data_IF_709610766224
#
_entry.id   IF_709610766224
#
_cell.length_a   1.000
_cell.length_b   1.000
_cell.length_c   1.000
_cell.angle_alpha   90.00
_cell.angle_beta   90.00
_cell.angle_gamma   90.00
#
_symmetry.space_group_name_H-M   'P 1'
#
loop_
_entity.id
_entity.type
_entity.pdbx_description
1 polymer ?
#
# COMPACT_ATOMS: atom_id res chain seq x y z
N UNK A 1 -8.22 1.26 -14.14
CA UNK A 1 -7.25 1.54 -12.98
C UNK A 1 -7.30 2.88 -12.71
N UNK A 2 -6.71 4.60 -13.74
CA UNK A 2 -7.51 5.44 -13.38
C UNK A 2 -8.57 6.13 -12.38
N UNK A 3 -10.01 5.48 -12.81
CA UNK A 3 -10.92 6.15 -11.95
C UNK A 3 -11.15 5.47 -10.94
N UNK A 4 -10.49 4.10 -10.74
CA UNK A 4 -10.35 3.02 -9.15
C UNK A 4 -9.28 4.44 -8.12
N UNK A 5 -8.10 4.80 -8.86
CA UNK A 5 -6.97 5.61 -8.02
C UNK A 5 -7.99 6.92 -8.02
N UNK A 6 -8.35 7.87 -8.46
CA UNK A 6 -9.45 8.74 -8.39
C UNK A 6 -10.43 8.73 -7.53
N UNK A 7 -11.41 7.44 -7.52
CA UNK A 7 -12.40 7.19 -6.29
C UNK A 7 -11.46 6.73 -4.59
N UNK A 8 -10.13 6.21 -4.92
CA UNK A 8 -9.88 5.71 -3.54
C UNK A 8 -8.71 6.89 -3.22
N UNK A 9 -8.50 8.13 -3.74
CA UNK A 9 -7.91 9.20 -3.52
C UNK A 9 -9.33 10.05 -3.17
N UNK A 10 -10.20 9.83 -3.58
CA UNK A 10 -11.89 10.49 -2.95
C UNK A 10 -11.60 10.33 -1.56
N UNK A 11 -11.79 8.85 -1.36
CA UNK A 11 -12.31 8.31 -0.29
C UNK A 11 -11.30 8.42 0.74
N UNK A 12 -10.46 8.54 0.35
CA UNK A 12 -8.57 9.00 1.35
C UNK A 12 -9.46 10.44 2.33
N UNK A 13 -9.36 11.65 1.37
CA UNK A 13 -9.90 13.04 0.79
C UNK A 13 -10.94 12.96 2.12
N UNK A 14 -11.74 12.09 1.81
CA UNK A 14 -13.17 12.43 2.96
C UNK A 14 -12.97 11.71 3.67
N UNK A 15 -11.98 11.14 4.85
CA UNK A 15 -11.57 10.23 5.84
C UNK A 15 -10.47 10.54 6.39
N UNK A 16 -9.97 11.67 5.98
CA UNK A 16 -8.29 12.30 6.52
C UNK A 16 -8.56 13.72 6.47
N UNK A 17 -7.46 14.33 6.94
CA UNK A 17 -7.03 15.74 6.53
C UNK A 17 -6.44 16.04 5.12
N UNK A 18 -6.35 15.14 4.56
CA UNK A 18 -5.52 14.99 3.49
C UNK A 18 -6.12 15.78 2.24
N UNK A 19 -5.79 16.86 1.51
CA UNK A 19 -5.93 17.34 0.49
C UNK A 19 -5.36 16.58 -1.14
N UNK A 20 -6.10 15.70 -2.06
CA UNK A 20 -6.09 14.27 -2.79
C UNK A 20 -6.41 14.82 -4.10
N UNK A 21 -7.20 15.89 -4.85
CA UNK A 21 -7.93 16.39 -5.61
C UNK A 21 -6.65 16.76 -6.72
N UNK A 22 -5.70 17.49 -6.02
CA UNK A 22 -4.35 18.33 -7.27
C UNK A 22 -3.18 17.38 -6.80
N UNK A 23 -3.80 16.46 -6.60
CA UNK A 23 -1.89 15.15 -6.26
C UNK A 23 -1.78 14.41 -7.40
N UNK A 24 -0.79 14.29 -8.30
CA UNK A 24 -0.72 13.61 -9.43
C UNK A 24 -0.85 12.28 -8.95
N UNK A 25 -1.56 11.57 -10.02
CA UNK A 25 -1.57 10.09 -9.59
C UNK A 25 -0.36 9.42 -10.05
N UNK A 26 0.14 8.35 -9.13
CA UNK A 26 1.00 7.37 -9.15
C UNK A 26 0.83 6.67 -10.25
N UNK A 27 1.73 5.99 -11.49
CA UNK A 27 1.82 5.06 -12.05
C UNK A 27 1.55 3.45 -10.94
N UNK A 28 0.74 2.33 -11.77
CA UNK A 28 0.46 1.62 -11.08
C UNK A 28 0.85 0.12 -12.05
N UNK A 29 1.65 -0.24 -11.64
CA UNK A 29 2.20 -1.66 -12.35
C UNK A 29 1.51 -2.95 -11.47
N UNK A 30 0.91 -3.62 -12.53
CA UNK A 30 0.48 -4.86 -12.07
C UNK A 30 2.01 -5.99 -12.14
N UNK A 31 2.39 -6.72 -10.98
CA UNK A 31 3.27 -7.98 -10.99
C UNK A 31 2.33 -9.27 -10.75
N UNK A 32 3.27 -10.23 -10.80
CA UNK A 32 3.43 -11.75 -10.62
C UNK A 32 4.04 -11.52 -8.76
N UNK A 33 3.67 -13.04 -7.63
CA UNK A 33 4.35 -12.77 -6.95
C UNK A 33 6.30 -12.29 -6.93
N UNK A 34 6.12 -13.60 -8.14
CA UNK A 34 7.61 -13.19 -8.22
C UNK A 34 8.38 -11.99 -8.73
N UNK A 35 7.68 -11.59 -9.51
CA UNK A 35 8.24 -10.15 -9.78
C UNK A 35 8.53 -8.67 -8.96
N UNK A 36 7.13 -9.07 -8.12
CA UNK A 36 6.75 -8.07 -6.87
C UNK A 36 7.83 -8.63 -5.73
N UNK A 37 8.19 -9.72 -5.74
CA UNK A 37 9.14 -10.36 -5.03
C UNK A 37 10.50 -9.38 -5.62
N UNK A 38 11.14 -9.69 -6.55
CA UNK A 38 12.27 -9.44 -7.06
C UNK A 38 12.45 -8.06 -7.03
N UNK A 39 11.05 -7.04 -6.94
CA UNK A 39 10.78 -5.24 -6.79
C UNK A 39 11.74 -5.16 -5.41
N UNK A 40 10.67 -6.13 -4.84
CA UNK A 40 11.33 -5.92 -3.06
C UNK A 40 12.19 -5.51 -2.49
N UNK A 41 13.16 -6.77 -3.09
CA UNK A 41 14.51 -7.36 -2.69
C UNK A 41 15.08 -6.60 -3.46
N UNK A 42 15.10 -6.22 -4.52
CA UNK A 42 16.46 -5.48 -5.58
C UNK A 42 17.21 -4.69 -4.64
N UNK A 43 17.07 -3.79 -3.83
CA UNK A 43 17.85 -2.89 -3.21
C UNK A 43 17.75 -3.19 -2.06
N UNK A 44 17.15 -3.84 -1.04
CA UNK A 44 16.98 -4.24 -0.25
C UNK A 44 18.26 -4.94 0.54
N UNK A 45 19.07 -4.59 1.65
CA UNK A 45 19.63 -5.44 2.74
C UNK A 45 19.16 -6.80 3.41
N UNK A 46 18.24 -6.96 2.85
CA UNK A 46 17.49 -8.29 3.60
C UNK A 46 17.34 -9.38 2.40
N UNK A 47 17.38 -10.81 3.18
CA UNK A 47 17.27 -11.97 2.73
C UNK A 47 16.40 -11.93 1.66
N UNK A 48 16.45 -12.72 0.40
CA UNK A 48 15.11 -13.27 -0.37
C UNK A 48 14.94 -14.13 0.60
N UNK A 49 13.56 -14.75 0.67
CA UNK A 49 13.56 -16.02 0.98
C UNK A 49 13.81 -17.22 0.35
N UNK A 50 14.37 -18.10 0.99
CA UNK A 50 14.57 -19.61 0.30
C UNK A 50 13.73 -20.14 -1.18
N UNK A 51 12.78 -19.71 -0.85
CA UNK A 51 11.46 -19.95 -2.36
C UNK A 51 11.51 -18.58 -3.54
N UNK A 52 12.71 -18.04 -3.20
CA UNK A 52 12.44 -16.69 -4.28
C UNK A 52 11.53 -16.31 -4.09
N UNK A 53 10.11 -16.10 -3.84
CA UNK A 53 9.08 -15.78 -4.15
C UNK A 53 8.42 -15.29 -2.44
N UNK A 54 8.09 -14.38 -1.94
CA UNK A 54 7.76 -13.98 -0.75
C UNK A 54 6.00 -14.22 -0.96
N UNK A 55 4.80 -14.84 -0.73
CA UNK A 55 3.60 -14.64 -1.00
C UNK A 55 3.10 -13.83 0.15
N UNK A 56 3.76 -13.19 0.88
CA UNK A 56 3.00 -12.05 1.65
C UNK A 56 3.34 -10.46 0.99
N UNK A 57 3.79 -10.37 0.66
CA UNK A 57 3.92 -9.13 -0.54
C UNK A 57 2.38 -9.29 -1.16
N UNK A 58 2.03 -8.18 -1.43
CA UNK A 58 0.66 -7.62 -1.86
C UNK A 58 0.76 -6.24 -2.41
N UNK A 59 1.53 -5.33 -2.28
CA UNK A 59 2.24 -4.31 -3.16
C UNK A 59 3.36 -3.68 -2.35
N UNK A 60 4.18 -2.85 -3.07
CA UNK A 60 4.55 -1.57 -2.27
C UNK A 60 4.59 -0.06 -3.23
N UNK A 61 5.37 1.13 -2.56
CA UNK A 61 5.16 2.22 -2.93
C UNK A 61 6.40 2.86 -3.04
N UNK A 62 7.05 2.85 -4.14
CA UNK A 62 8.17 3.36 -4.31
C UNK A 62 8.00 5.19 -4.84
N UNK A 63 8.58 5.52 -3.96
CA UNK A 63 8.33 7.55 -4.40
C UNK A 63 9.25 7.79 -5.45
N UNK A 64 10.67 7.19 -5.33
CA UNK A 64 11.51 7.72 -6.19
C UNK A 64 11.33 6.99 -8.29
N UNK A 65 10.47 6.27 -8.01
CA UNK A 65 10.43 5.64 -9.28
C UNK A 65 9.01 6.45 -10.33
N UNK A 66 8.96 6.57 -11.20
CA UNK A 66 8.43 7.01 -12.10
C UNK A 66 8.39 9.12 -11.80
N UNK A 67 6.94 9.48 -12.38
CA UNK A 67 7.70 11.08 -12.23
C UNK A 67 6.63 11.53 -11.00
N UNK A 68 5.86 10.72 -10.33
CA UNK A 68 5.05 10.86 -9.51
C UNK A 68 4.91 9.60 -8.58
N UNK A 69 5.84 8.52 -8.92
CA UNK A 69 5.79 7.24 -7.41
C UNK A 69 5.36 6.32 -8.60
N UNK A 70 5.52 5.42 -8.58
CA UNK A 70 5.19 3.85 -8.34
C UNK A 70 4.66 3.23 -7.51
N UNK A 71 3.78 2.49 -7.75
CA UNK A 71 2.74 1.38 -7.00
C UNK A 71 3.12 0.32 -7.74
N UNK A 72 3.70 -0.95 -7.68
CA UNK A 72 3.61 -2.34 -7.81
C UNK A 72 2.89 -2.73 -6.68
N UNK A 73 2.31 -3.49 -7.68
CA UNK A 73 1.14 -4.42 -6.58
C UNK A 73 0.63 -5.66 -7.61
N UNK A 74 0.42 -6.44 -6.78
CA UNK A 74 0.30 -7.99 -7.06
C UNK A 74 -1.02 -7.77 -8.12
N UNK A 75 -0.54 -8.88 -8.90
CA UNK A 75 -2.17 -8.95 -10.40
C UNK A 75 -3.48 -9.27 -9.14
N UNK A 76 -4.16 -8.73 -9.81
CA UNK A 76 -5.87 -8.39 -9.11
C UNK A 76 -6.35 -9.94 -9.06
N UNK A 77 -5.85 -10.46 -9.92
CA UNK A 77 -6.65 -12.08 -10.32
C UNK A 77 -5.73 -13.04 -9.52
N UNK A 78 -4.99 -12.94 -8.79
CA UNK A 78 -3.97 -13.58 -7.45
C UNK A 78 -4.75 -12.92 -6.32
N UNK A 79 -5.63 -12.34 -5.55
CA UNK A 79 -5.85 -11.70 -4.57
C UNK A 79 -6.85 -12.34 -3.97
N UNK A 80 -6.83 -12.61 -2.56
CA UNK A 80 -8.12 -13.34 -2.05
C UNK A 80 -9.38 -13.13 -2.94
N UNK A 81 -10.13 -14.40 -3.19
CA UNK A 81 -11.54 -14.22 -3.52
C UNK A 81 -11.82 -13.29 -4.59
N UNK A 82 -10.76 -12.56 -5.90
CA UNK A 82 -10.66 -12.18 -7.08
C UNK A 82 -11.87 -13.16 -7.95
N UNK A 83 -12.12 -14.93 -7.67
CA UNK A 83 -12.80 -15.38 -8.87
C UNK A 83 -14.14 -15.18 -8.80
N UNK A 84 -14.42 -14.32 -7.18
CA UNK A 84 -15.87 -14.19 -7.20
C UNK A 84 -16.59 -12.91 -7.60
N UNK A 85 -15.46 -12.40 -8.11
CA UNK A 85 -15.78 -10.98 -9.48
C UNK A 85 -15.80 -11.08 -10.79
N UNK A 86 -16.93 -10.56 -11.46
CA UNK A 86 -16.58 -10.62 -13.08
C UNK A 86 -15.63 -9.80 -13.39
N UNK A 87 -15.39 -8.58 -12.64
CA UNK A 87 -13.99 -7.84 -12.87
C UNK A 87 -12.78 -7.77 -11.66
N UNK A 88 -11.81 -8.77 -11.29
CA UNK A 88 -11.17 -8.42 -10.18
C UNK A 88 -10.78 -7.20 -9.40
N UNK A 89 -10.58 -5.88 -10.56
CA UNK A 89 -10.45 -4.32 -9.88
C UNK A 89 -11.87 -3.97 -8.95
N UNK A 90 -12.69 -5.17 -8.65
CA UNK A 90 -14.51 -4.81 -7.89
C UNK A 90 -13.82 -5.52 -6.51
N UNK A 91 -12.79 -6.26 -6.32
CA UNK A 91 -12.99 -7.44 -5.09
C UNK A 91 -12.16 -5.91 -4.36
N UNK A 92 -12.91 -5.65 -3.16
CA UNK A 92 -12.61 -5.01 -2.03
C UNK A 92 -11.28 -5.46 -1.10
N UNK A 93 -10.67 -6.61 -1.01
CA UNK A 93 -9.38 -6.88 -0.78
C UNK A 93 -8.26 -6.06 -1.67
N UNK A 94 -8.53 -6.27 -3.36
CA UNK A 94 -7.62 -5.42 -3.84
C UNK A 94 -7.29 -4.01 -3.52
N UNK A 95 -8.89 -3.63 -4.09
CA UNK A 95 -9.41 -2.16 -3.92
C UNK A 95 -8.01 -1.88 -2.24
N UNK A 96 -8.57 -2.72 -1.24
CA UNK A 96 -7.84 -1.95 0.06
C UNK A 96 -6.17 -1.94 -0.17
N UNK A 97 -5.35 -3.42 -0.49
CA UNK A 97 -4.20 -3.42 -0.87
C UNK A 97 -3.70 -1.55 -1.68
N UNK A 98 -4.37 -1.50 -2.84
CA UNK A 98 -4.37 -0.38 -4.00
C UNK A 98 -4.16 0.77 -2.70
N UNK A 99 -5.33 1.06 -1.79
CA UNK A 99 -5.58 2.23 -0.80
C UNK A 99 -4.49 2.27 0.09
N UNK A 100 -4.47 0.97 0.66
CA UNK A 100 -2.90 1.83 1.62
C UNK A 100 -1.91 2.22 0.43
N UNK A 101 -1.12 1.51 -0.33
CA UNK A 101 -0.18 1.99 -1.24
C UNK A 101 -0.41 3.83 -1.60
N UNK A 102 -1.70 4.24 -1.62
CA UNK A 102 -2.48 5.19 -2.41
C UNK A 102 -1.93 6.42 -1.17
N UNK A 103 -2.42 5.71 0.37
CA UNK A 103 -2.25 6.43 1.32
C UNK A 103 -0.80 6.79 1.87
N UNK A 104 0.58 6.10 1.31
CA UNK A 104 1.64 6.21 0.81
C UNK A 104 2.17 7.23 0.35
N UNK A 105 1.61 7.30 -0.72
CA UNK A 105 1.05 8.34 -1.97
C UNK A 105 1.16 9.58 -1.42
N UNK A 106 -0.06 9.75 -0.92
CA UNK A 106 -0.81 10.89 -0.18
C UNK A 106 0.14 11.62 0.30
N UNK A 107 0.95 10.79 2.07
CA UNK A 107 1.24 11.28 3.08
C UNK A 107 3.12 11.88 2.18
N UNK A 108 3.54 11.07 1.07
CA UNK A 108 4.53 11.37 0.42
C UNK A 108 4.42 12.96 0.30
N UNK A 109 2.86 13.24 -1.18
CA UNK A 109 3.18 14.27 -1.58
C UNK A 109 2.68 15.63 -1.18
N UNK A 110 1.54 15.07 0.52
CA UNK A 110 1.35 16.18 1.32
C UNK A 110 2.14 16.65 2.55
N UNK A 111 3.84 16.32 2.68
CA UNK A 111 4.90 16.45 2.85
C UNK A 111 4.57 15.77 4.73
N UNK A 112 3.58 15.30 4.83
CA UNK A 112 3.44 14.62 6.17
C UNK A 112 4.80 13.65 6.73
N UNK A 113 5.49 13.07 5.72
CA UNK A 113 6.92 12.48 5.72
C UNK A 113 7.73 13.24 6.55
N UNK A 114 7.74 14.67 6.40
CA UNK A 114 8.27 15.69 7.00
C UNK A 114 8.56 15.47 8.12
N UNK A 115 7.48 15.10 9.04
CA UNK A 115 7.16 15.63 10.38
C UNK A 115 7.93 13.80 11.01
N UNK A 116 8.00 13.08 10.43
CA UNK A 116 7.88 11.79 10.79
C UNK A 116 9.71 11.27 11.35
N UNK A 117 10.17 10.52 12.77
CA UNK A 117 10.98 9.96 12.50
C UNK A 117 11.68 9.38 11.94
N UNK A 118 10.76 8.57 11.28
CA UNK A 118 11.16 7.28 10.16
C UNK A 118 10.12 7.03 9.23
N UNK A 119 10.28 6.03 8.02
CA UNK A 119 9.02 5.85 7.28
C UNK A 119 8.09 5.34 7.73
N UNK A 120 8.50 4.22 8.56
CA UNK A 120 7.01 3.92 8.98
C UNK A 120 6.21 3.75 9.78
N UNK A 121 6.23 5.36 10.25
CA UNK A 121 5.30 5.82 11.12
C UNK A 121 4.15 6.04 10.24
N UNK A 122 4.06 6.35 9.00
CA UNK A 122 3.14 6.36 7.79
C UNK A 122 1.82 4.97 8.01
N UNK A 123 2.63 3.81 8.07
CA UNK A 123 1.78 2.22 8.25
C UNK A 123 0.48 2.49 9.12
N UNK A 124 0.90 3.09 10.34
CA UNK A 124 -0.30 2.98 11.09
C UNK A 124 -1.75 3.51 10.32
N UNK A 125 -1.65 4.14 10.15
CA UNK A 125 -2.81 5.03 9.35
C UNK A 125 -3.35 4.34 7.32
N UNK A 126 -2.25 3.96 7.40
CA UNK A 126 -2.50 3.22 6.15
C UNK A 126 -3.18 2.16 6.64
N UNK A 127 -3.11 1.31 7.06
CA UNK A 127 -3.41 -0.03 8.30
C UNK A 127 -4.87 0.17 8.51
N UNK A 128 -4.99 1.81 9.54
CA UNK A 128 -6.42 1.94 10.03
C UNK A 128 -7.24 1.96 8.73
N UNK A 129 -6.90 2.64 7.73
CA UNK A 129 -8.17 3.28 6.51
C UNK A 129 -7.99 2.47 5.80
N UNK A 130 -7.43 0.92 6.05
CA UNK A 130 -7.50 -0.36 5.19
C UNK A 130 -8.88 -1.05 5.91
N UNK A 131 -8.59 -1.41 7.06
CA UNK A 131 -9.47 -1.68 7.97
C UNK A 131 -10.96 -1.33 7.38
N UNK A 132 -10.82 0.11 8.23
CA UNK A 132 -12.02 1.14 8.00
C UNK A 132 -12.70 0.52 6.77
N UNK A 133 -11.86 0.63 5.63
CA UNK A 133 -12.60 0.46 4.21
C UNK A 133 -13.30 -0.91 3.75
N UNK A 134 -12.46 -2.03 4.28
CA UNK A 134 -13.14 -3.30 4.57
C UNK A 134 -14.38 -3.23 4.99
N UNK A 135 -14.33 -2.91 6.48
CA UNK A 135 -15.75 -2.67 7.44
C UNK A 135 -16.84 -1.73 6.57
N UNK A 136 -16.58 -0.65 5.66
CA UNK A 136 -17.68 -0.17 5.39
C UNK A 136 -18.16 -1.19 4.10
N UNK A 137 -17.45 -1.90 3.42
CA UNK A 137 -17.72 -2.63 2.59
C UNK A 137 -17.93 -4.16 2.67
N UNK A 138 -18.48 -4.00 3.80
CA UNK A 138 -18.77 -5.87 4.28
C UNK A 138 -17.98 -6.99 4.41
N UNK A 139 -16.30 -6.57 4.03
CA UNK A 139 -15.84 -7.22 3.41
C UNK A 139 -14.79 -7.92 4.74
N UNK A 140 -14.28 -9.64 4.30
CA UNK A 140 -13.92 -9.90 5.68
C UNK A 140 -12.27 -9.55 5.57
N UNK A 141 -11.55 -8.90 6.72
CA UNK A 141 -10.34 -8.34 6.75
C UNK A 141 -9.18 -9.70 7.05
N UNK A 142 -8.74 -10.28 5.74
CA UNK A 142 -7.92 -11.00 5.88
C UNK A 142 -6.48 -11.25 6.59
N UNK A 143 -6.37 -9.65 6.80
CA UNK A 143 -4.97 -9.38 7.77
C UNK A 143 -5.30 -9.73 9.76
N UNK A 144 -5.20 -10.61 9.76
CA UNK A 144 -5.73 -11.24 11.84
C UNK A 144 -4.71 -10.44 12.36
N UNK A 145 -5.69 -9.89 13.04
CA UNK A 145 -5.16 -8.98 13.99
C UNK A 145 -4.65 -7.31 13.49
N UNK A 146 -4.71 -6.98 12.36
CA UNK A 146 -4.50 -6.02 12.29
C UNK A 146 -3.73 -5.01 13.37
N UNK A 147 -4.78 -4.46 13.84
CA UNK A 147 -3.98 -3.43 15.01
C UNK A 147 -2.90 -3.80 15.68
N UNK A 148 -2.51 -4.62 15.62
CA UNK A 148 -1.43 -5.70 16.50
C UNK A 148 -0.48 -5.25 15.32
N UNK A 149 -0.88 -5.36 13.56
CA UNK A 149 0.64 -5.13 12.82
C UNK A 149 0.40 -3.82 12.61
N UNK A 150 -0.66 -3.25 12.49
CA UNK A 150 -0.50 -1.58 12.38
C UNK A 150 0.84 -1.00 12.99
N UNK A 151 0.34 -1.19 14.69
CA UNK A 151 1.53 -0.72 15.63
C UNK A 151 2.72 -1.42 15.75
N UNK A 152 3.18 -2.20 15.21
CA UNK A 152 4.19 -2.82 15.33
C UNK A 152 4.97 -2.63 13.88
N UNK A 153 4.35 -2.09 13.00
CA UNK A 153 5.32 -2.34 11.72
C UNK A 153 5.15 -0.41 11.74
N UNK A 154 4.29 -0.14 12.60
CA UNK A 154 4.68 1.51 12.62
C UNK A 154 5.26 2.10 13.57
N UNK A 155 6.34 1.07 13.99
CA UNK A 155 7.54 1.44 15.62
C UNK A 155 8.73 2.08 14.32
N UNK A 156 9.12 3.06 14.76
CA UNK A 156 10.58 3.12 14.53
C UNK A 156 11.44 2.23 15.96
N UNK A 157 12.50 1.63 15.03
CA UNK A 157 14.03 1.23 15.94
C UNK A 157 14.44 2.40 15.80
N UNK A 158 15.47 2.76 17.51
CA UNK A 158 16.28 3.60 17.87
C UNK A 158 17.13 3.43 16.39
N UNK A 159 17.75 5.07 16.22
CA UNK A 159 18.56 5.60 15.63
C UNK A 159 19.30 4.78 15.03
N UNK A 160 18.94 5.05 13.25
CA UNK A 160 19.31 5.06 12.17
C UNK A 160 18.60 5.69 11.54
N UNK A 161 19.10 6.67 11.13
CA UNK A 161 18.44 7.82 10.04
C UNK A 161 18.25 6.80 8.43
N UNK A 162 17.02 5.28 8.70
CA UNK A 162 16.79 5.01 7.80
C UNK A 162 15.85 6.20 6.47
N UNK A 163 16.81 6.21 5.53
CA UNK A 163 16.28 6.70 4.52
C UNK A 163 14.99 6.37 3.71
N UNK A 164 13.80 6.88 3.58
CA UNK A 164 12.48 6.04 3.15
C UNK A 164 13.02 5.30 2.01
N UNK A 165 12.31 4.29 1.76
CA UNK A 165 12.44 3.14 0.89
C UNK A 165 13.22 3.53 -0.34
#
# INVERSE_FOLDING_TARGET
MELLITTLLSWIEMHTNYRTHELPHPEVVVLSHKELTEEYYRNADGVAPESDVDMRLKALYAFEDGAYGTIYILDPQSVTNARHYDNPLDNPNFKEVLLHELVHHVQWHSKAVKQWQCSNQGELEAYLLGAMYLNQHDTHDTMTKRIFWANRYSWCQGNAANTPY
#
